data_IF_937352812201
#
_entry.id   IF_937352812201
#
_cell.length_a   1.000
_cell.length_b   1.000
_cell.length_c   1.000
_cell.angle_alpha   90.00
_cell.angle_beta   90.00
_cell.angle_gamma   90.00
#
_symmetry.space_group_name_H-M   'P 1'
#
loop_
_entity.id
_entity.type
_entity.pdbx_description
1 polymer ?
#
# COMPACT_ATOMS: atom_id res chain seq x y z
N UNK A 1 -12.98 -4.00 9.33
CA UNK A 1 -14.04 -3.02 8.22
C UNK A 1 -13.74 -1.85 8.31
N UNK A 2 -13.80 -1.20 9.35
CA UNK A 2 -13.52 0.24 9.55
C UNK A 2 -12.17 0.44 8.45
N UNK A 3 -10.83 0.14 9.06
CA UNK A 3 -9.93 0.03 8.09
C UNK A 3 -9.94 0.13 6.38
N UNK A 4 -10.65 -0.58 6.14
CA UNK A 4 -10.92 -1.14 4.57
C UNK A 4 -11.79 -0.09 4.04
N UNK A 5 -13.04 0.30 4.26
CA UNK A 5 -13.82 1.12 4.59
C UNK A 5 -13.24 2.41 3.75
N UNK A 6 -12.28 3.11 5.05
CA UNK A 6 -11.72 4.67 5.44
C UNK A 6 -10.56 4.51 4.21
N UNK A 7 -9.88 3.24 3.82
CA UNK A 7 -8.88 3.30 2.42
C UNK A 7 -9.50 3.52 1.20
N UNK A 8 -10.93 2.28 1.32
CA UNK A 8 -11.94 2.06 0.23
C UNK A 8 -12.25 3.99 -0.44
N UNK A 9 -12.55 4.43 1.00
CA UNK A 9 -13.38 6.04 0.64
C UNK A 9 -12.23 7.05 0.16
N UNK A 10 -10.72 6.85 0.94
CA UNK A 10 -9.84 7.62 0.65
C UNK A 10 -8.87 7.61 -0.99
N UNK A 11 -9.10 6.56 -1.57
CA UNK A 11 -9.10 6.06 -2.98
C UNK A 11 -9.85 6.76 -3.80
N UNK A 12 -10.95 6.28 -3.37
CA UNK A 12 -12.72 6.77 -4.17
C UNK A 12 -12.27 8.55 -4.45
N UNK A 13 -11.87 9.22 -2.93
CA UNK A 13 -12.16 10.59 -2.65
C UNK A 13 -10.57 11.15 -3.49
N UNK A 14 -9.60 10.69 -3.60
CA UNK A 14 -8.20 10.32 -4.36
C UNK A 14 -8.39 11.01 -6.20
N UNK A 15 -9.63 9.83 -6.26
CA UNK A 15 -9.51 9.65 -7.95
C UNK A 15 -10.45 10.90 -8.05
N UNK A 16 -11.48 11.19 -7.18
CA UNK A 16 -12.23 12.12 -7.85
C UNK A 16 -11.93 13.14 -7.87
N UNK A 17 -11.15 13.84 -6.48
CA UNK A 17 -11.12 15.20 -6.43
C UNK A 17 -9.25 15.37 -6.54
N UNK A 18 -8.32 14.34 -6.29
CA UNK A 18 -7.26 14.23 -6.31
C UNK A 18 -6.09 15.14 -6.90
N UNK A 19 -6.77 15.28 -8.76
CA UNK A 19 -6.43 15.95 -9.55
C UNK A 19 -6.67 17.60 -9.28
N UNK A 20 -7.76 17.84 -8.81
CA UNK A 20 -8.07 19.18 -8.43
C UNK A 20 -7.52 19.99 -7.80
N UNK A 21 -7.36 18.94 -6.21
CA UNK A 21 -6.50 19.53 -4.66
C UNK A 21 -4.95 19.87 -5.39
N UNK A 22 -4.42 18.51 -6.03
CA UNK A 22 -3.07 19.09 -6.42
C UNK A 22 -2.78 20.14 -7.24
N UNK A 23 -4.13 20.15 -8.06
CA UNK A 23 -3.32 21.74 -8.97
C UNK A 23 -3.54 22.79 -8.29
N UNK A 24 -4.73 22.86 -7.49
CA UNK A 24 -5.08 23.81 -5.87
C UNK A 24 -3.80 24.18 -4.86
N UNK A 25 -2.87 23.38 -4.88
CA UNK A 25 -2.10 23.19 -3.97
C UNK A 25 -1.14 23.47 -4.33
N UNK A 26 -0.21 23.24 -5.45
CA UNK A 26 0.47 22.80 -6.11
C UNK A 26 0.77 24.05 -7.44
N UNK A 27 -0.32 24.39 -7.98
CA UNK A 27 -0.30 25.03 -9.44
C UNK A 27 -0.36 24.87 -10.65
N UNK A 28 -0.94 25.14 -11.61
CA UNK A 28 -1.18 24.31 -12.97
C UNK A 28 -0.29 24.10 -13.46
N UNK A 29 0.76 23.86 -13.50
CA UNK A 29 2.24 22.71 -13.57
C UNK A 29 2.31 21.68 -13.39
N UNK A 30 1.82 21.47 -12.08
CA UNK A 30 1.86 20.34 -11.69
C UNK A 30 0.54 19.49 -11.77
N UNK A 31 0.55 18.29 -12.86
CA UNK A 31 -0.53 18.23 -13.41
C UNK A 31 -0.18 16.35 -12.79
N UNK A 32 -0.68 15.60 -11.93
CA UNK A 32 -0.89 14.39 -11.46
C UNK A 32 -2.13 13.73 -12.01
N UNK A 33 -1.53 12.47 -12.80
CA UNK A 33 -2.97 11.66 -13.77
C UNK A 33 -3.65 11.07 -12.32
N UNK A 34 -5.03 11.17 -12.72
CA UNK A 34 -5.80 10.44 -11.82
C UNK A 34 -5.75 8.66 -11.29
N UNK A 35 -4.43 7.65 -12.41
CA UNK A 35 -4.18 6.60 -11.94
C UNK A 35 -2.85 6.59 -11.43
N UNK A 36 -2.01 7.41 -11.21
CA UNK A 36 -1.14 7.78 -10.17
C UNK A 36 -1.31 8.03 -8.56
N UNK A 37 -2.50 8.71 -8.92
CA UNK A 37 -3.45 9.11 -7.41
C UNK A 37 -3.76 8.08 -7.02
N UNK A 38 -4.85 7.77 -7.57
CA UNK A 38 -4.99 6.00 -7.31
C UNK A 38 -4.42 5.27 -7.13
N UNK A 39 -3.40 4.69 -7.74
CA UNK A 39 -1.63 3.70 -6.86
C UNK A 39 -1.66 3.93 -5.75
N UNK A 40 -0.67 5.72 -5.59
CA UNK A 40 -0.60 5.79 -4.49
C UNK A 40 -1.62 5.94 -3.32
N UNK A 41 -2.68 6.00 -3.46
CA UNK A 41 -4.06 6.25 -1.96
C UNK A 41 -3.96 4.71 -2.40
N UNK A 42 -4.03 3.84 -2.52
CA UNK A 42 -4.18 2.42 -3.05
C UNK A 42 -3.07 1.61 -2.26
N UNK A 43 -1.68 1.91 -2.06
CA UNK A 43 -0.46 1.35 -1.84
C UNK A 43 -0.11 2.65 0.11
N UNK A 44 -0.80 3.31 0.07
CA UNK A 44 -1.30 4.20 1.54
C UNK A 44 -1.80 3.39 2.16
N UNK A 45 -3.07 3.06 1.52
CA UNK A 45 -4.28 2.36 2.16
C UNK A 45 -3.36 1.17 2.71
N UNK A 46 -2.98 0.33 1.87
CA UNK A 46 -2.08 -1.12 2.42
C UNK A 46 -1.05 -1.05 3.09
N UNK A 47 -0.31 0.24 3.66
CA UNK A 47 0.77 0.44 4.05
C UNK A 47 -0.04 0.58 5.38
N UNK A 48 -1.49 1.27 5.99
CA UNK A 48 -2.16 1.35 7.18
C UNK A 48 -2.51 0.20 7.13
N UNK A 49 -3.27 -0.73 6.76
CA UNK A 49 -2.98 -2.31 6.58
C UNK A 49 -2.46 -2.88 7.43
N UNK A 50 -1.45 -3.29 6.61
CA UNK A 50 -0.25 -3.88 7.21
C UNK A 50 0.46 -3.53 8.15
N UNK A 51 0.81 -2.31 8.80
CA UNK A 51 1.05 -1.59 10.16
C UNK A 51 0.03 -2.00 11.05
N UNK A 52 -1.46 -1.58 10.68
CA UNK A 52 -2.51 -1.91 11.69
C UNK A 52 -2.24 -3.62 12.33
N UNK A 53 -1.89 -4.82 11.10
CA UNK A 53 -1.72 -5.65 11.71
C UNK A 53 -0.49 -6.62 11.94
N UNK A 54 0.49 -5.79 11.67
CA UNK A 54 1.51 -5.97 12.50
C UNK A 54 1.92 -5.59 13.63
N UNK A 55 1.22 -4.22 14.16
CA UNK A 55 1.19 -4.00 15.63
C UNK A 55 0.05 -5.59 16.43
N UNK A 56 -0.99 -5.74 15.68
CA UNK A 56 -1.56 -6.98 16.29
C UNK A 56 -0.65 -8.09 16.27
N UNK A 57 -0.15 -8.46 15.62
CA UNK A 57 0.61 -9.74 15.63
C UNK A 57 1.77 -9.74 16.43
N UNK A 58 2.67 -8.05 16.69
CA UNK A 58 3.62 -8.01 17.28
C UNK A 58 3.02 -8.25 19.26
N UNK A 59 1.79 -7.58 19.55
CA UNK A 59 1.20 -7.89 20.36
C UNK A 59 0.56 -9.14 20.87
N UNK A 60 0.63 -9.95 19.95
CA UNK A 60 0.50 -11.44 19.75
C UNK A 60 2.32 -12.45 20.30
N UNK A 61 3.13 -11.94 20.33
CA UNK A 61 4.81 -12.19 20.54
C UNK A 61 4.91 -12.79 19.15
N UNK A 62 4.23 -12.49 17.74
CA UNK A 62 4.58 -13.37 16.75
C UNK A 62 5.35 -12.32 15.64
N UNK A 63 6.48 -12.09 16.25
CA UNK A 63 7.86 -10.73 15.65
C UNK A 63 8.10 -11.86 14.27
N UNK A 64 8.46 -13.25 14.44
CA UNK A 64 9.32 -13.88 13.54
C UNK A 64 8.03 -14.29 12.26
N UNK A 65 7.14 -14.24 12.43
CA UNK A 65 5.95 -14.56 11.23
C UNK A 65 5.85 -13.15 10.60
N UNK A 66 5.76 -11.94 11.17
CA UNK A 66 5.49 -11.09 11.03
C UNK A 66 7.05 -10.33 9.80
N UNK A 67 7.84 -10.25 10.61
CA UNK A 67 9.03 -10.42 10.11
C UNK A 67 9.05 -10.99 8.25
N UNK A 68 8.89 -12.38 8.38
CA UNK A 68 8.71 -12.82 7.34
C UNK A 68 7.93 -12.52 6.27
N UNK A 69 6.95 -12.20 6.67
CA UNK A 69 5.88 -11.47 5.57
C UNK A 69 6.20 -10.39 5.32
N UNK A 70 6.96 -9.07 6.14
CA UNK A 70 7.75 -8.04 5.58
C UNK A 70 8.98 -8.33 4.55
N UNK A 71 9.73 -9.37 4.99
CA UNK A 71 11.14 -10.15 3.83
C UNK A 71 10.38 -10.52 2.56
N UNK A 72 9.27 -11.72 2.58
CA UNK A 72 8.88 -12.33 1.33
C UNK A 72 8.15 -11.02 0.43
N UNK A 73 7.05 -10.20 0.89
CA UNK A 73 7.30 -8.64 0.33
C UNK A 73 7.91 -7.43 -0.06
N UNK A 74 8.98 -7.34 0.69
CA UNK A 74 10.25 -6.73 0.19
C UNK A 74 10.94 -7.37 -1.40
N UNK A 75 11.06 -8.80 -1.12
CA UNK A 75 11.85 -9.65 -2.54
C UNK A 75 11.24 -8.90 -3.62
N UNK A 76 9.46 -9.35 -3.07
CA UNK A 76 8.70 -8.96 -4.76
C UNK A 76 8.69 -7.74 -5.16
N UNK A 77 8.92 -6.69 -4.22
CA UNK A 77 8.92 -5.45 -4.99
C UNK A 77 10.46 -5.36 -5.18
N UNK A 78 11.16 -5.79 -4.88
CA UNK A 78 12.84 -5.42 -5.15
C UNK A 78 12.77 -6.31 -6.73
N UNK A 79 12.43 -7.53 -6.64
CA UNK A 79 12.23 -8.67 -8.21
C UNK A 79 11.33 -7.64 -9.56
N UNK A 80 10.21 -6.95 -8.84
CA UNK A 80 9.40 -6.20 -9.56
C UNK A 80 10.52 -4.21 -10.36
N UNK A 81 11.12 -3.85 -9.18
CA UNK A 81 11.44 -2.84 -9.35
C UNK A 81 12.53 -3.12 -10.71
N UNK A 82 13.69 -4.44 -10.25
CA UNK A 82 14.82 -5.43 -11.11
C UNK A 82 14.42 -5.65 -12.80
N UNK A 83 13.16 -5.93 -12.58
CA UNK A 83 12.55 -6.68 -13.87
C UNK A 83 11.66 -5.62 -14.97
N UNK A 84 10.95 -4.75 -14.19
CA UNK A 84 10.53 -4.11 -14.99
C UNK A 84 10.72 -2.14 -15.30
N UNK A 85 10.71 -1.91 -16.29
CA UNK A 85 11.58 -0.39 -17.12
C UNK A 85 10.61 0.82 -16.62
N UNK A 86 9.46 0.54 -16.07
CA UNK A 86 8.48 2.03 -15.89
C UNK A 86 9.30 3.48 -15.34
N UNK A 87 9.10 4.32 -15.31
CA UNK A 87 9.63 5.81 -15.17
C UNK A 87 9.72 5.36 -13.95
N UNK A 88 10.62 6.32 -13.37
CA UNK A 88 11.54 5.98 -11.88
C UNK A 88 9.92 6.37 -10.72
N UNK A 89 9.60 7.32 -10.91
CA UNK A 89 8.04 7.74 -9.80
C UNK A 89 7.21 6.43 -9.91
N UNK A 90 6.80 6.50 -11.22
CA UNK A 90 5.69 4.94 -11.31
C UNK A 90 6.09 3.98 -10.34
N UNK A 91 7.04 3.58 -10.94
CA UNK A 91 8.03 2.21 -10.48
C UNK A 91 8.23 2.34 -9.41
N UNK A 92 8.09 3.43 -8.49
CA UNK A 92 8.17 3.45 -6.84
C UNK A 92 6.66 3.17 -6.21
N UNK A 93 5.61 3.91 -6.93
CA UNK A 93 4.60 3.52 -6.77
C UNK A 93 4.05 2.25 -6.73
N UNK A 94 4.37 1.40 -8.25
CA UNK A 94 3.94 0.81 -8.17
C UNK A 94 4.48 -0.90 -7.27
N UNK A 95 5.62 -0.59 -7.13
CA UNK A 95 6.97 -1.17 -6.24
C UNK A 95 5.88 -1.26 -4.76
N UNK A 96 5.99 -0.16 -4.14
CA UNK A 96 5.32 0.14 -2.87
C UNK A 96 3.87 -0.21 -2.54
N UNK A 97 3.18 -0.31 -3.65
CA UNK A 97 1.87 -0.86 -3.52
C UNK A 97 1.97 -2.82 -3.83
N UNK A 98 2.94 -2.97 -4.80
CA UNK A 98 2.86 -4.12 -4.32
C UNK A 98 3.54 -5.23 -2.69
N UNK A 99 4.68 -4.17 -2.31
CA UNK A 99 5.10 -4.59 -1.11
C UNK A 99 3.79 -3.98 0.22
N UNK A 100 3.27 -3.39 -0.29
CA UNK A 100 1.81 -2.80 1.48
C UNK A 100 0.96 -4.17 1.10
N UNK A 101 0.45 -4.35 -0.10
CA UNK A 101 -0.61 -5.43 -0.95
C UNK A 101 -0.11 -6.64 -0.22
N UNK A 102 0.71 -6.90 -0.41
CA UNK A 102 1.23 -8.44 -0.34
C UNK A 102 1.74 -7.91 1.19
N UNK A 103 2.28 -7.54 1.79
CA UNK A 103 2.26 -7.70 3.47
C UNK A 103 1.13 -7.91 3.97
N UNK A 104 0.38 -6.81 3.71
CA UNK A 104 -1.30 -6.81 4.31
C UNK A 104 -2.43 -8.15 4.14
N UNK A 105 -2.03 -8.45 2.67
CA UNK A 105 -2.42 -10.03 2.53
C UNK A 105 -1.70 -11.59 3.28
N UNK A 106 -0.15 -11.46 3.33
CA UNK A 106 0.31 -12.38 4.26
C UNK A 106 -0.11 -12.39 5.41
N UNK A 107 -0.07 -11.57 6.14
CA UNK A 107 -0.66 -11.19 7.65
C UNK A 107 -2.07 -11.05 7.91
N UNK A 108 -2.85 -10.50 6.88
CA UNK A 108 -4.24 -11.24 7.13
C UNK A 108 -4.49 -12.46 7.16
N UNK A 109 -3.99 -13.61 6.05
CA UNK A 109 -3.59 -15.25 6.18
C UNK A 109 -3.00 -15.47 7.24
N UNK A 110 -1.92 -14.90 8.02
CA UNK A 110 -1.52 -15.63 9.35
C UNK A 110 -2.60 -15.54 10.11
N UNK A 111 -3.17 -13.89 10.14
CA UNK A 111 -4.19 -13.60 11.09
C UNK A 111 -4.93 -14.66 11.43
N UNK A 112 -5.92 -15.47 10.17
CA UNK A 112 -6.88 -15.97 9.92
C UNK A 112 -6.51 -17.88 10.15
N UNK A 113 -4.95 -17.87 9.57
CA UNK A 113 -5.34 -19.15 10.37
C UNK A 113 -5.24 -19.81 11.42
N UNK A 114 -4.78 -18.95 12.11
CA UNK A 114 -4.25 -18.74 13.79
C UNK A 114 -5.53 -18.46 14.52
N UNK A 115 -6.82 -18.16 13.80
CA UNK A 115 -7.89 -18.21 14.67
C UNK A 115 -8.81 -19.81 14.22
N UNK A 116 -8.60 -20.41 13.47
CA UNK A 116 -9.15 -21.93 13.32
C UNK A 116 -7.97 -22.79 14.40
#
# INVERSE_FOLDING_TARGET
LLVVGTTLFAVFAAWAWGPKVVELVYGEEYTLTRPDLVILASAVGGLVVARMLTRFELAMGRARSTTLCWVAALILGFTYITIFRTPITRRTEEALLIITGTTSTLLGLTHISHRR
#
